data_IF_838035885701
#
_entry.id   IF_838035885701
#
_cell.length_a   1.000
_cell.length_b   1.000
_cell.length_c   1.000
_cell.angle_alpha   90.00
_cell.angle_beta   90.00
_cell.angle_gamma   90.00
#
_symmetry.space_group_name_H-M   'P 1'
#
loop_
_entity.id
_entity.type
_entity.pdbx_description
1 polymer ?
#
# COMPACT_ATOMS: atom_id res chain seq x y z
N UNK A 1 26.31 -5.34 -0.29
CA UNK A 1 24.87 -5.34 -0.31
C UNK A 1 24.27 -3.85 -0.89
N UNK A 2 24.04 -3.73 -2.70
CA UNK A 2 23.73 -2.53 -3.21
C UNK A 2 22.24 -2.04 -3.01
N UNK A 3 21.80 -1.15 -2.42
CA UNK A 3 20.53 -0.67 -1.75
C UNK A 3 20.26 -0.60 -3.76
N UNK A 4 19.33 -1.19 -4.21
CA UNK A 4 18.37 -0.68 -5.29
C UNK A 4 17.35 -0.06 -5.13
N UNK A 5 17.19 1.80 -4.88
CA UNK A 5 16.22 2.94 -4.83
C UNK A 5 16.90 3.11 -6.07
N UNK A 6 16.13 3.27 -6.91
CA UNK A 6 16.07 4.02 -8.21
C UNK A 6 14.95 4.54 -8.65
N UNK A 7 14.41 5.87 -9.05
CA UNK A 7 13.53 7.21 -9.73
C UNK A 7 13.60 7.10 -10.55
N UNK A 8 12.34 6.32 -11.41
CA UNK A 8 11.72 6.38 -12.46
C UNK A 8 10.41 7.09 -12.91
N UNK A 9 9.56 8.42 -13.25
CA UNK A 9 8.39 8.67 -13.60
C UNK A 9 8.69 8.56 -14.93
N UNK A 10 7.50 7.75 -15.33
CA UNK A 10 7.16 7.59 -16.74
C UNK A 10 6.69 8.95 -17.16
N UNK A 11 7.54 9.53 -18.26
CA UNK A 11 6.53 10.94 -18.78
C UNK A 11 6.30 9.94 -20.29
N UNK A 12 4.74 9.68 -20.42
CA UNK A 12 4.01 9.97 -21.56
C UNK A 12 4.42 8.71 -22.84
N UNK A 13 3.92 7.15 -22.71
CA UNK A 13 3.90 6.84 -24.09
C UNK A 13 2.15 6.86 -24.44
N UNK A 14 1.74 7.52 -25.45
CA UNK A 14 0.49 7.83 -26.34
C UNK A 14 -0.08 6.17 -26.93
N UNK A 15 -0.35 5.34 -26.40
CA UNK A 15 -1.77 5.06 -27.48
C UNK A 15 -3.33 4.81 -26.93
N UNK A 16 -4.53 5.20 -27.52
CA UNK A 16 -5.03 5.51 -27.21
C UNK A 16 -6.45 3.92 -27.33
N UNK A 17 -6.66 3.64 -26.15
CA UNK A 17 -7.85 2.79 -26.57
C UNK A 17 -9.26 4.12 -26.68
N UNK A 18 -9.60 4.29 -27.85
CA UNK A 18 -11.06 5.29 -28.22
C UNK A 18 -12.23 3.75 -27.85
N UNK A 19 -12.78 4.42 -26.89
CA UNK A 19 -14.46 3.93 -26.61
C UNK A 19 -15.31 4.95 -27.04
N UNK A 20 -15.91 4.63 -28.79
CA UNK A 20 -16.99 5.00 -29.24
C UNK A 20 -17.87 5.08 -28.38
N UNK A 21 -18.67 6.04 -28.22
CA UNK A 21 -20.15 5.55 -27.83
C UNK A 21 -20.61 5.35 -29.25
N UNK A 22 -22.41 4.60 -28.83
CA UNK A 22 -23.21 3.89 -29.51
C UNK A 22 -23.56 2.19 -30.09
N UNK A 23 -23.58 1.66 -28.88
CA UNK A 23 -24.02 0.07 -29.02
C UNK A 23 -24.69 0.12 -28.42
N UNK A 24 -26.12 -0.31 -28.60
CA UNK A 24 -27.47 -0.97 -27.66
C UNK A 24 -26.98 -2.05 -26.64
N UNK A 25 -27.31 -1.92 -25.64
CA UNK A 25 -27.56 -2.81 -24.58
C UNK A 25 -27.25 -4.08 -24.63
N UNK A 26 -25.81 -5.06 -24.33
CA UNK A 26 -26.16 -6.58 -24.51
C UNK A 26 -27.01 -6.91 -23.29
N UNK A 27 -28.38 -7.84 -23.71
CA UNK A 27 -28.52 -8.41 -22.60
C UNK A 27 -28.01 -9.82 -22.82
N UNK A 28 -26.73 -10.19 -21.85
CA UNK A 28 -26.72 -11.54 -21.20
C UNK A 28 -26.51 -11.86 -19.90
N UNK A 29 -26.15 -12.86 -19.29
CA UNK A 29 -26.49 -13.28 -18.00
C UNK A 29 -25.49 -13.23 -17.19
N UNK A 30 -25.89 -13.12 -15.50
CA UNK A 30 -24.99 -13.28 -15.04
C UNK A 30 -24.21 -14.11 -14.94
N UNK A 31 -22.81 -13.98 -15.45
CA UNK A 31 -21.55 -14.88 -15.56
C UNK A 31 -20.84 -15.02 -14.26
N UNK A 32 -20.70 -16.24 -13.95
CA UNK A 32 -19.71 -16.77 -12.50
C UNK A 32 -18.26 -15.69 -13.22
N UNK A 33 -17.54 -14.89 -12.77
CA UNK A 33 -16.11 -14.31 -12.76
C UNK A 33 -15.59 -15.96 -12.00
N UNK A 34 -14.87 -16.48 -12.91
CA UNK A 34 -13.71 -17.82 -12.70
C UNK A 34 -12.59 -17.54 -11.53
N UNK A 35 -13.01 -18.21 -10.56
CA UNK A 35 -11.22 -18.26 -9.52
C UNK A 35 -10.23 -18.97 -10.26
N UNK A 36 -10.76 -19.78 -11.14
CA UNK A 36 -9.31 -20.83 -11.75
C UNK A 36 -8.06 -20.23 -12.02
N UNK A 37 -8.13 -19.10 -12.43
CA UNK A 37 -6.74 -17.57 -12.50
C UNK A 37 -6.04 -18.19 -11.02
N UNK A 38 -6.65 -18.11 -10.12
CA UNK A 38 -5.62 -17.46 -8.99
C UNK A 38 -4.77 -18.93 -8.94
N UNK A 39 -4.60 -19.82 -8.80
CA UNK A 39 -4.06 -21.00 -8.69
C UNK A 39 -2.64 -20.83 -8.96
N UNK A 40 -2.08 -20.62 -10.13
CA UNK A 40 -1.31 -20.12 -10.98
C UNK A 40 0.18 -18.74 -10.52
N UNK A 41 -0.76 -17.57 -10.12
CA UNK A 41 -0.52 -16.53 -9.30
C UNK A 41 0.09 -17.43 -8.05
N UNK A 42 -0.92 -17.89 -6.95
CA UNK A 42 -0.50 -18.97 -6.15
C UNK A 42 0.66 -19.72 -5.98
N UNK A 43 1.49 -20.04 -7.06
CA UNK A 43 1.95 -20.81 -7.43
C UNK A 43 3.14 -20.57 -7.65
N UNK A 44 3.52 -19.11 -8.75
CA UNK A 44 4.65 -18.72 -9.11
C UNK A 44 5.12 -17.78 -7.57
N UNK A 45 4.29 -17.34 -6.90
CA UNK A 45 4.36 -16.01 -5.60
C UNK A 45 5.08 -16.87 -4.62
N UNK A 46 5.19 -18.48 -5.04
CA UNK A 46 5.72 -18.91 -3.31
C UNK A 46 7.20 -19.79 -4.24
N UNK A 47 7.43 -19.41 -5.51
CA UNK A 47 8.59 -19.76 -6.00
C UNK A 47 9.70 -18.85 -5.74
N UNK A 48 8.95 -17.29 -5.75
CA UNK A 48 9.56 -15.81 -5.51
C UNK A 48 9.20 -16.05 -4.19
N UNK A 49 10.87 -15.10 -3.25
CA UNK A 49 10.82 -14.69 -2.09
C UNK A 49 10.48 -13.26 -1.86
N UNK A 50 8.80 -13.02 -2.60
CA UNK A 50 8.29 -12.16 -2.55
C UNK A 50 7.60 -11.96 -1.49
N UNK A 51 7.88 -10.93 -0.58
CA UNK A 51 7.12 -10.21 0.91
C UNK A 51 7.33 -8.84 0.73
N UNK A 52 6.40 -8.50 1.24
CA UNK A 52 5.72 -7.15 1.09
C UNK A 52 5.55 -6.50 2.30
N UNK A 53 5.99 -5.02 2.84
CA UNK A 53 6.12 -4.33 3.89
C UNK A 53 4.65 -3.45 3.29
N UNK A 54 4.00 -3.73 3.81
CA UNK A 54 3.04 -2.38 3.56
C UNK A 54 3.00 -1.57 4.86
N UNK A 55 2.81 -0.39 4.96
CA UNK A 55 3.06 0.88 5.85
C UNK A 55 1.57 1.48 5.70
N UNK A 56 0.90 1.10 6.87
CA UNK A 56 -0.43 2.36 6.56
C UNK A 56 -0.05 3.93 7.63
N UNK A 57 -0.31 4.88 6.89
CA UNK A 57 -0.04 5.96 7.89
C UNK A 57 -1.25 6.23 8.63
N UNK A 58 -1.04 6.38 9.51
CA UNK A 58 -2.31 6.72 10.49
C UNK A 58 -1.91 7.17 12.23
N UNK A 59 -2.92 8.17 12.35
CA UNK A 59 -2.83 8.77 13.46
C UNK A 59 -3.13 8.01 14.56
N UNK A 60 -3.82 8.02 15.79
CA UNK A 60 -4.38 7.16 16.53
C UNK A 60 -6.14 7.15 16.49
N UNK A 61 -6.35 8.34 15.95
CA UNK A 61 -7.85 8.57 15.79
C UNK A 61 -7.96 7.85 14.66
N UNK A 62 -7.44 7.54 13.19
CA UNK A 62 -7.50 7.08 12.19
C UNK A 62 -7.04 5.54 12.58
N UNK A 63 -6.66 5.02 13.41
CA UNK A 63 -6.90 3.64 14.02
C UNK A 63 -7.59 2.86 14.82
N UNK A 64 -8.47 4.18 16.01
CA UNK A 64 -9.35 3.94 16.73
C UNK A 64 -10.84 4.06 15.42
N UNK A 65 -10.64 4.50 13.97
CA UNK A 65 -11.84 4.43 13.47
C UNK A 65 -11.70 3.57 12.61
N UNK A 66 -10.96 3.19 12.07
CA UNK A 66 -10.88 2.35 11.12
C UNK A 66 -9.71 1.20 11.25
N UNK A 67 -8.88 1.12 12.21
CA UNK A 67 -8.12 -0.29 12.51
C UNK A 67 -8.87 -1.34 12.65
N UNK A 68 -10.05 -1.83 12.80
CA UNK A 68 -11.04 -2.60 12.73
C UNK A 68 -11.35 -3.19 11.60
N UNK A 69 -11.86 -2.11 10.49
CA UNK A 69 -11.90 -2.58 9.28
C UNK A 69 -10.76 -2.95 8.15
N UNK A 70 -9.62 -2.06 8.29
CA UNK A 70 -8.46 -2.91 8.00
C UNK A 70 -8.43 -4.57 8.21
N UNK A 71 -8.47 -4.08 9.63
CA UNK A 71 -8.22 -6.25 10.43
C UNK A 71 -9.13 -7.23 9.03
N UNK A 72 -10.45 -6.67 9.69
CA UNK A 72 -11.57 -7.76 9.44
C UNK A 72 -11.58 -7.85 7.73
N UNK A 73 -10.57 -6.99 6.78
CA UNK A 73 -10.53 -6.67 5.36
C UNK A 73 -9.79 -7.32 4.97
N UNK A 74 -9.02 -6.71 4.00
CA UNK A 74 -7.82 -6.48 3.12
C UNK A 74 -6.63 -6.92 4.13
N UNK A 75 -6.19 -6.62 5.04
CA UNK A 75 -5.27 -7.00 5.88
C UNK A 75 -4.98 -8.22 6.39
N UNK A 76 -6.04 -9.15 6.82
CA UNK A 76 -6.37 -10.30 7.23
C UNK A 76 -6.15 -11.44 5.98
N UNK A 77 -6.30 -10.90 4.89
CA UNK A 77 -6.89 -11.64 3.89
C UNK A 77 -5.57 -12.66 3.65
N UNK A 78 -6.29 -14.13 3.10
CA UNK A 78 -5.06 -15.39 3.21
C UNK A 78 -3.97 -14.92 2.08
N UNK A 79 -4.64 -13.86 1.25
CA UNK A 79 -2.91 -13.86 0.54
C UNK A 79 -2.26 -12.38 1.05
N UNK A 80 -2.84 -12.00 2.19
CA UNK A 80 -1.74 -10.79 2.90
C UNK A 80 -1.13 -11.51 4.20
N UNK A 81 -1.97 -12.32 4.79
CA UNK A 81 -0.97 -13.05 5.92
C UNK A 81 0.04 -13.92 4.91
N UNK A 82 -0.15 -14.23 3.97
CA UNK A 82 1.29 -15.09 3.13
C UNK A 82 2.49 -14.55 3.11
N UNK A 83 1.77 -13.14 2.12
CA UNK A 83 2.88 -12.57 1.35
C UNK A 83 3.18 -11.12 1.40
N UNK A 84 2.48 -10.88 2.92
CA UNK A 84 1.99 -9.03 3.38
C UNK A 84 2.56 -9.38 4.71
N UNK A 85 3.44 -8.42 5.21
CA UNK A 85 3.63 -7.46 6.74
C UNK A 85 2.65 -6.50 6.14
N UNK A 86 1.49 -6.15 7.28
CA UNK A 86 0.82 -4.80 7.25
C UNK A 86 0.67 -4.03 8.73
N UNK A 87 1.56 -3.13 8.43
CA UNK A 87 1.80 -2.28 9.51
C UNK A 87 0.94 -0.98 10.00
N UNK A 88 0.26 -0.65 10.94
CA UNK A 88 -0.63 0.63 10.97
C UNK A 88 0.05 1.16 12.45
N UNK A 89 1.12 2.61 11.14
CA UNK A 89 2.04 3.36 11.81
C UNK A 89 1.55 4.58 12.29
N UNK A 90 2.20 4.40 13.54
CA UNK A 90 1.51 5.48 14.28
C UNK A 90 2.67 6.28 15.49
N UNK A 91 2.38 7.62 15.53
CA UNK A 91 3.80 8.97 15.51
C UNK A 91 3.39 8.86 16.55
N UNK A 92 4.30 9.76 17.33
CA UNK A 92 4.12 10.83 18.71
C UNK A 92 2.07 10.99 19.35
N UNK A 93 1.73 10.60 18.52
CA UNK A 93 0.43 11.40 18.77
C UNK A 93 -0.59 9.65 19.96
N UNK A 94 0.71 8.76 19.63
CA UNK A 94 0.42 7.42 20.83
C UNK A 94 1.00 7.96 21.75
N UNK A 95 1.76 8.80 22.31
CA UNK A 95 2.40 9.03 23.66
C UNK A 95 0.83 9.56 24.55
N UNK A 96 0.83 8.96 25.77
CA UNK A 96 1.98 8.21 26.42
C UNK A 96 1.66 6.38 26.30
N UNK A 97 0.68 6.33 25.76
CA UNK A 97 0.67 4.85 25.90
C UNK A 97 0.03 4.51 24.41
N UNK A 98 0.20 3.68 23.56
CA UNK A 98 -0.14 3.18 21.83
C UNK A 98 -1.93 2.74 22.42
N UNK A 99 -2.08 2.64 23.38
CA UNK A 99 -3.22 1.62 23.94
C UNK A 99 -4.56 2.91 23.75
N UNK A 100 -4.23 4.08 24.05
CA UNK A 100 -5.33 5.20 23.46
C UNK A 100 -5.79 5.09 22.46
N UNK A 101 -4.97 4.78 21.32
CA UNK A 101 -5.64 4.44 19.64
C UNK A 101 -6.42 3.36 19.15
N UNK A 102 -6.61 2.50 20.49
CA UNK A 102 -6.98 1.11 20.28
C UNK A 102 -7.95 0.92 20.15
N UNK A 103 -9.14 0.62 18.75
CA UNK A 103 -10.45 1.00 19.03
C UNK A 103 -11.32 -0.35 20.11
N UNK A 104 -12.45 0.26 20.66
CA UNK A 104 -13.24 -0.57 21.66
C UNK A 104 -14.08 -1.56 21.27
N UNK A 105 -13.49 -2.41 20.08
CA UNK A 105 -13.66 -3.48 19.72
C UNK A 105 -13.15 -4.43 20.13
N UNK A 106 -14.02 -6.26 20.08
CA UNK A 106 -13.08 -7.44 20.07
C UNK A 106 -12.37 -7.54 18.97
N UNK A 107 -12.01 -6.42 18.13
CA UNK A 107 -10.55 -6.80 17.47
C UNK A 107 -9.67 -5.95 17.84
N UNK A 108 -9.91 -5.63 19.22
CA UNK A 108 -8.65 -4.80 19.73
C UNK A 108 -7.06 -5.33 19.66
N UNK A 109 -7.37 -6.70 20.30
CA UNK A 109 -6.01 -7.29 20.46
C UNK A 109 -5.45 -7.56 18.79
N UNK A 110 -6.18 -7.89 17.70
CA UNK A 110 -6.03 -8.24 16.51
C UNK A 110 -5.44 -6.77 15.65
N UNK A 111 -5.79 -5.51 16.30
CA UNK A 111 -5.63 -3.82 16.05
C UNK A 111 -3.55 -3.59 16.59
N UNK A 112 -3.74 -4.41 17.64
CA UNK A 112 -2.79 -4.05 18.82
C UNK A 112 -1.21 -4.81 18.31
N UNK A 113 -1.64 -5.93 17.50
CA UNK A 113 -0.19 -6.67 16.93
C UNK A 113 0.00 -5.81 15.68
N UNK A 114 -0.68 -5.68 14.85
CA UNK A 114 -0.28 -4.66 13.73
C UNK A 114 0.14 -3.20 13.84
N UNK A 115 -0.27 -2.48 15.01
CA UNK A 115 0.46 -1.10 15.08
C UNK A 115 2.14 -1.53 15.60
N UNK A 116 2.86 -0.18 14.61
CA UNK A 116 4.25 -0.40 15.00
C UNK A 116 4.66 1.03 15.46
N UNK A 117 4.73 1.25 16.21
CA UNK A 117 4.96 2.89 17.31
C UNK A 117 6.23 3.42 16.89
N UNK A 118 6.20 4.37 17.01
CA UNK A 118 7.30 5.40 16.02
C UNK A 118 7.06 6.83 16.89
N UNK A 119 7.25 6.96 18.06
CA UNK A 119 7.38 8.21 18.93
C UNK A 119 8.14 9.58 18.22
N UNK A 120 9.48 9.06 17.75
CA UNK A 120 9.85 9.94 17.11
C UNK A 120 9.21 10.49 15.44
N UNK A 121 8.58 9.85 14.87
CA UNK A 121 7.63 10.43 14.05
C UNK A 121 6.66 11.02 14.13
N UNK A 122 6.56 12.59 13.88
CA UNK A 122 5.54 13.21 13.88
C UNK A 122 4.35 13.09 13.06
N UNK A 123 2.82 12.97 13.83
CA UNK A 123 1.26 13.02 13.36
C UNK A 123 1.10 14.23 12.34
N UNK A 124 1.56 15.09 12.71
CA UNK A 124 1.26 16.44 11.58
C UNK A 124 0.85 16.17 10.69
N UNK A 125 -0.07 17.32 9.93
CA UNK A 125 -0.60 17.28 8.38
C UNK A 125 0.36 18.52 8.08
N UNK A 126 1.12 18.77 6.61
CA UNK A 126 0.72 17.20 5.90
C UNK A 126 1.82 15.90 6.29
N UNK A 127 1.77 14.89 6.13
CA UNK A 127 2.35 14.19 6.25
C UNK A 127 3.77 13.79 5.93
N UNK A 128 4.45 14.27 5.49
CA UNK A 128 5.67 14.35 4.81
C UNK A 128 6.25 14.19 5.67
N UNK A 129 7.02 14.77 6.75
CA UNK A 129 7.68 14.22 7.78
C UNK A 129 7.79 12.68 8.26
N UNK A 130 6.39 12.70 8.36
CA UNK A 130 6.11 10.96 9.13
C UNK A 130 6.24 10.30 7.91
N UNK A 131 5.75 10.08 6.65
CA UNK A 131 6.21 9.19 5.44
C UNK A 131 7.75 9.57 5.28
N UNK A 132 8.12 10.57 5.48
CA UNK A 132 10.17 10.07 5.50
C UNK A 132 10.97 9.61 6.82
N UNK A 133 10.04 9.56 7.53
CA UNK A 133 10.21 8.73 9.23
C UNK A 133 9.78 7.39 9.00
N UNK A 134 8.65 6.84 8.35
CA UNK A 134 8.54 5.51 7.82
C UNK A 134 9.57 5.05 7.14
N UNK A 135 9.71 5.96 6.02
CA UNK A 135 10.75 5.18 5.18
C UNK A 135 12.40 5.01 5.60
N UNK A 136 12.71 5.93 6.35
CA UNK A 136 13.93 5.91 7.54
C UNK A 136 14.01 4.88 8.12
N UNK A 137 12.91 4.05 8.75
CA UNK A 137 12.88 3.22 9.67
C UNK A 137 12.67 1.71 8.70
N UNK A 138 12.23 2.15 7.94
CA UNK A 138 12.10 0.85 7.02
C UNK A 138 13.08 0.15 6.85
N UNK A 139 13.95 1.16 6.39
CA UNK A 139 15.50 1.38 5.90
C UNK A 139 16.39 0.32 5.85
N UNK A 140 16.00 1.44 8.10
CA UNK A 140 17.35 0.48 8.84
C UNK A 140 16.93 -0.22 9.87
N UNK A 141 15.74 -0.78 10.16
CA UNK A 141 15.64 -1.91 10.81
C UNK A 141 15.02 -2.91 9.83
N UNK A 142 14.54 -2.66 8.70
CA UNK A 142 13.71 -3.67 8.11
C UNK A 142 13.67 -4.14 6.60
N UNK A 143 15.13 -3.71 6.02
CA UNK A 143 15.36 -3.53 4.70
C UNK A 143 15.69 -4.96 4.21
N UNK A 144 16.00 -5.99 5.08
CA UNK A 144 16.77 -6.80 4.70
C UNK A 144 15.37 -8.40 4.90
N UNK A 145 14.65 -7.54 5.32
CA UNK A 145 13.16 -8.46 6.05
C UNK A 145 12.51 -8.44 4.60
N UNK A 146 12.27 -7.79 3.96
CA UNK A 146 11.11 -7.35 2.64
C UNK A 146 11.87 -6.89 1.19
N UNK A 147 11.08 -7.97 -0.09
CA UNK A 147 11.48 -7.71 -1.16
C UNK A 147 10.91 -6.43 -1.35
N UNK A 148 10.05 -6.22 -0.44
CA UNK A 148 9.28 -4.87 -1.62
C UNK A 148 8.54 -3.79 -0.03
N UNK A 149 8.44 -2.55 -0.28
CA UNK A 149 7.83 -1.82 0.43
C UNK A 149 6.53 -0.74 -0.19
N UNK A 150 5.69 -0.93 0.57
CA UNK A 150 4.45 -0.08 0.01
C UNK A 150 3.89 0.94 1.14
N UNK A 151 3.55 2.61 0.84
CA UNK A 151 2.84 3.12 1.53
C UNK A 151 1.24 3.25 1.69
N UNK A 152 0.69 3.44 2.69
CA UNK A 152 -1.00 3.57 1.90
C UNK A 152 -1.51 4.74 2.92
N UNK A 153 -2.49 4.92 2.91
CA UNK A 153 -3.37 5.84 3.88
C UNK A 153 -4.33 5.08 4.37
N UNK A 154 -4.80 5.80 5.44
CA UNK A 154 -5.62 4.64 6.78
C UNK A 154 -7.06 4.27 6.07
N UNK A 155 -7.91 5.46 5.12
CA UNK A 155 -8.60 5.08 4.26
C UNK A 155 -8.71 4.22 2.96
N UNK A 156 -7.41 3.95 2.44
CA UNK A 156 -7.28 3.13 1.17
C UNK A 156 -7.33 1.56 1.77
N UNK A 157 -8.21 0.62 0.55
CA UNK A 157 -8.46 -0.59 0.23
C UNK A 157 -6.81 -0.58 -0.90
N UNK A 158 -5.96 -2.22 0.05
CA UNK A 158 -5.82 -2.88 -1.07
C UNK A 158 -6.11 -4.32 -1.10
N UNK A 159 -6.03 -4.61 -2.50
CA UNK A 159 -5.84 -5.83 -3.55
C UNK A 159 -4.80 -6.23 -3.43
N UNK A 160 -4.74 -6.83 -2.17
CA UNK A 160 -3.10 -7.55 -2.11
C UNK A 160 -2.87 -8.73 -3.22
N UNK A 161 -3.67 -9.41 -3.59
CA UNK A 161 -3.85 -10.28 -5.25
C UNK A 161 -3.05 -9.74 -6.48
N UNK A 162 -3.47 -8.88 -6.41
CA UNK A 162 -3.38 -7.70 -7.68
C UNK A 162 -1.89 -7.23 -7.67
N UNK A 163 -1.71 -6.82 -5.88
CA UNK A 163 -0.57 -6.86 -6.00
C UNK A 163 0.44 -7.22 -5.84
N UNK A 164 0.39 -8.77 -5.69
CA UNK A 164 1.06 -9.82 -5.54
C UNK A 164 1.57 -10.21 -7.49
N UNK A 165 0.40 -9.98 -8.10
CA UNK A 165 0.32 -10.51 -9.43
C UNK A 165 1.11 -9.44 -10.76
N UNK A 166 1.11 -7.66 -10.12
CA UNK A 166 1.83 -7.13 -10.61
C UNK A 166 3.27 -7.23 -10.05
N UNK A 167 3.72 -6.90 -8.65
CA UNK A 167 4.82 -7.30 -8.60
C UNK A 167 5.67 -8.61 -9.08
N UNK A 168 5.10 -9.62 -9.37
CA UNK A 168 5.70 -11.25 -9.86
C UNK A 168 5.42 -10.73 -11.51
N UNK A 169 5.35 -9.79 -12.03
CA UNK A 169 5.37 -9.74 -13.40
C UNK A 169 6.92 -8.13 -13.65
N UNK A 170 7.43 -7.61 -12.97
CA UNK A 170 8.37 -7.15 -12.30
C UNK A 170 9.76 -7.50 -12.83
N UNK A 171 10.19 -7.15 -13.38
CA UNK A 171 12.16 -7.63 -13.40
C UNK A 171 12.39 -7.42 -12.03
N UNK A 172 13.43 -8.51 -11.60
CA UNK A 172 13.90 -8.07 -10.19
C UNK A 172 15.28 -7.49 -10.59
N UNK A 173 15.54 -7.40 -11.93
CA UNK A 173 16.78 -6.74 -11.85
C UNK A 173 16.96 -4.98 -12.09
N UNK A 174 15.69 -4.34 -12.24
CA UNK A 174 14.95 -3.19 -12.17
C UNK A 174 15.13 -2.63 -10.78
N UNK A 175 14.72 -1.46 -10.70
CA UNK A 175 14.41 -0.49 -9.39
C UNK A 175 12.70 -0.52 -9.64
N UNK A 176 11.50 -0.67 -9.27
CA UNK A 176 10.40 -0.42 -9.51
C UNK A 176 9.98 1.03 -8.28
N UNK A 177 9.15 1.95 -9.01
CA UNK A 177 8.58 2.81 -8.13
C UNK A 177 7.39 3.10 -8.77
N UNK A 178 6.27 2.37 -8.24
CA UNK A 178 5.00 2.60 -8.92
C UNK A 178 4.00 3.36 -7.95
N UNK A 179 2.96 3.88 -8.62
CA UNK A 179 1.25 4.28 -8.34
C UNK A 179 0.59 5.80 -9.03
N UNK A 180 -0.20 6.38 -8.36
CA UNK A 180 -0.51 6.82 -9.02
C UNK A 180 -0.06 8.51 -9.53
N UNK A 181 0.52 8.31 -10.78
CA UNK A 181 1.33 9.70 -11.02
C UNK A 181 0.67 11.13 -10.86
N UNK A 182 0.57 12.29 -10.10
CA UNK A 182 0.29 13.34 -10.39
C UNK A 182 1.18 14.58 -10.86
N UNK A 183 0.66 15.40 -11.42
CA UNK A 183 1.50 16.64 -11.46
C UNK A 183 0.86 17.95 -10.82
N UNK A 184 1.33 18.89 -9.66
CA UNK A 184 1.13 19.26 -8.62
C UNK A 184 -0.43 20.33 -9.29
N UNK A 185 -0.80 20.90 -7.79
CA UNK A 185 -2.09 22.13 -8.21
C UNK A 185 -1.77 23.13 -8.83
N UNK A 186 -2.71 23.81 -9.79
CA UNK A 186 -2.64 25.25 -10.02
C UNK A 186 -0.45 25.58 -10.77
N UNK A 187 0.11 26.74 -10.40
CA UNK A 187 0.99 27.21 -10.68
C UNK A 187 2.48 26.55 -10.48
N UNK A 188 1.99 24.75 -9.97
CA UNK A 188 3.31 24.17 -9.81
C UNK A 188 3.32 22.79 -10.75
N UNK A 189 1.90 23.04 -11.65
CA UNK A 189 1.77 21.81 -12.90
C UNK A 189 2.48 21.53 -13.62
N UNK A 190 3.73 22.51 -14.31
CA UNK A 190 4.76 22.41 -14.91
C UNK A 190 5.93 22.64 -14.34
N UNK A 191 5.90 22.96 -13.19
CA UNK A 191 7.38 23.02 -12.58
C UNK A 191 8.43 22.04 -11.69
N UNK A 192 7.19 20.98 -11.21
CA UNK A 192 7.87 20.00 -10.42
C UNK A 192 8.00 18.46 -10.98
N UNK A 193 8.69 17.84 -11.05
CA UNK A 193 8.83 16.53 -11.39
C UNK A 193 7.85 15.75 -10.99
N UNK A 194 7.35 14.86 -12.02
CA UNK A 194 5.75 14.24 -11.24
C UNK A 194 6.45 13.10 -10.37
N UNK A 195 5.09 12.92 -9.11
CA UNK A 195 5.17 11.97 -7.99
C UNK A 195 4.08 10.99 -7.98
N UNK A 196 4.46 10.18 -6.90
CA UNK A 196 3.32 9.23 -6.94
C UNK A 196 2.22 9.88 -5.53
N UNK A 197 0.79 10.00 -6.11
CA UNK A 197 0.37 10.42 -4.88
C UNK A 197 0.34 9.88 -3.50
N UNK A 198 -0.48 10.55 -2.78
CA UNK A 198 -0.18 9.67 -1.28
C UNK A 198 -1.38 8.19 -1.07
N UNK A 199 -2.15 8.20 -2.01
CA UNK A 199 -3.21 7.61 -1.79
C UNK A 199 -2.44 5.54 -1.91
N UNK A 200 -1.75 5.48 -2.15
CA UNK A 200 -1.12 4.27 -2.66
C UNK A 200 -0.35 4.05 -4.15
#
# INVERSE_FOLDING_TARGET
>A
MRLRCALICLTSILLPVVLRADVAPPTHPRGSIHFARDGAAWHVAQRTRLHVLIMVNCDCQAIAALGSAIVRTWASAPAARRFATVKLVVGNTAEPDVKQCLPSTDERERVNRMILHLPQCPDGYPPVQKVLCMWEFARTALVAKYSHYMKVDADSYVNVMELIHLLNRADPKEALFLGRAAKGRGQDNSQRTPYCMGFG
#
